data_IF_169063369130
#
_entry.id   IF_169063369130
#
_cell.length_a   1.000
_cell.length_b   1.000
_cell.length_c   1.000
_cell.angle_alpha   90.00
_cell.angle_beta   90.00
_cell.angle_gamma   90.00
#
_symmetry.space_group_name_H-M   'P 1'
#
loop_
_entity.id
_entity.type
_entity.pdbx_description
1 polymer ?
#
# COMPACT_ATOMS: atom_id res chain seq x y z
N UNK A 1 -8.27 -7.58 14.09
CA UNK A 1 -8.63 -6.33 13.38
C UNK A 1 -9.95 -6.42 12.35
N UNK A 2 -10.77 -5.88 12.36
CA UNK A 2 -11.97 -6.45 11.09
C UNK A 2 -11.35 -5.76 10.51
N UNK A 3 -11.95 -6.37 9.20
CA UNK A 3 -11.54 -5.45 7.36
C UNK A 3 -11.62 -4.10 7.38
N UNK A 4 -13.08 -3.51 7.73
CA UNK A 4 -13.09 -2.50 7.78
C UNK A 4 -12.31 -1.62 8.54
N UNK A 5 -11.73 -2.06 9.57
CA UNK A 5 -10.43 -1.16 10.52
C UNK A 5 -9.45 -0.74 9.65
N UNK A 6 -9.17 -2.14 8.73
CA UNK A 6 -7.86 -1.63 8.16
C UNK A 6 -7.79 -1.33 7.04
N UNK A 7 -9.08 -0.84 6.41
CA UNK A 7 -9.02 -0.06 4.96
C UNK A 7 -9.64 1.24 5.74
N UNK A 8 -10.16 1.64 6.64
CA UNK A 8 -9.90 2.97 7.16
C UNK A 8 -8.59 3.45 7.41
N UNK A 9 -7.63 2.80 7.84
CA UNK A 9 -6.40 3.02 8.52
C UNK A 9 -5.25 3.40 7.39
N UNK A 10 -5.60 2.69 6.40
CA UNK A 10 -4.80 2.62 5.18
C UNK A 10 -5.44 3.82 4.70
N UNK A 11 -6.79 4.50 4.51
CA UNK A 11 -7.59 5.53 3.86
C UNK A 11 -6.34 6.36 4.47
N UNK A 12 -6.35 6.14 5.81
CA UNK A 12 -5.44 8.02 6.81
C UNK A 12 -4.08 7.68 6.06
N UNK A 13 -3.82 6.27 5.54
CA UNK A 13 -2.42 6.84 5.56
C UNK A 13 -2.10 7.21 4.28
N UNK A 14 -2.96 6.91 3.46
CA UNK A 14 -3.01 7.39 1.90
C UNK A 14 -2.93 9.03 2.10
N UNK A 15 -3.83 9.33 2.92
CA UNK A 15 -4.16 11.07 2.96
C UNK A 15 -2.96 11.69 4.14
N UNK A 16 -2.26 10.94 4.94
CA UNK A 16 -1.26 11.35 5.06
C UNK A 16 -0.01 11.59 4.07
N UNK A 17 0.27 10.39 3.90
CA UNK A 17 1.08 10.71 2.63
C UNK A 17 0.53 11.85 1.37
N UNK A 18 -0.05 11.62 0.93
CA UNK A 18 -1.02 12.96 0.44
C UNK A 18 -0.82 14.46 0.99
N UNK A 19 -0.77 14.57 2.01
CA UNK A 19 -0.77 16.04 2.55
C UNK A 19 0.56 16.14 2.86
N UNK A 20 1.39 15.02 2.45
CA UNK A 20 3.13 15.24 2.60
C UNK A 20 3.66 15.58 1.03
N UNK A 21 2.85 15.80 0.08
CA UNK A 21 3.24 15.93 -1.16
C UNK A 21 3.65 15.00 -1.91
N UNK A 22 3.05 13.79 -1.54
CA UNK A 22 3.18 12.54 -2.40
C UNK A 22 2.20 11.95 -3.19
N UNK A 23 2.52 11.84 -4.35
CA UNK A 23 1.86 11.45 -5.07
C UNK A 23 1.13 10.09 -5.37
N UNK A 24 0.18 9.71 -5.22
CA UNK A 24 -0.37 8.21 -4.93
C UNK A 24 -1.57 7.85 -6.05
N UNK A 25 -1.12 7.04 -7.19
CA UNK A 25 -2.05 6.86 -8.06
C UNK A 25 -2.79 5.59 -8.23
N UNK A 26 -2.56 4.35 -7.69
CA UNK A 26 -3.23 3.43 -7.03
C UNK A 26 -2.50 3.00 -5.68
N UNK A 27 -3.46 2.21 -4.53
CA UNK A 27 -2.87 1.61 -3.80
C UNK A 27 -3.94 0.18 -3.56
N UNK A 28 -3.33 -0.85 -3.50
CA UNK A 28 -3.93 -2.05 -3.24
C UNK A 28 -3.84 -2.35 -1.30
N UNK A 29 -4.80 -3.14 -0.72
CA UNK A 29 -3.85 -3.70 0.35
C UNK A 29 -4.12 -5.03 -0.55
N UNK A 30 -3.05 -5.94 0.16
CA UNK A 30 -2.78 -7.50 -0.70
C UNK A 30 -2.53 -8.14 0.73
N UNK A 31 -1.65 -9.39 0.67
CA UNK A 31 -0.90 -10.44 1.78
C UNK A 31 -2.04 -11.21 2.52
N UNK A 32 -1.90 -11.00 4.04
CA UNK A 32 -2.37 -12.49 5.04
C UNK A 32 -3.72 -11.21 5.09
N UNK A 33 -4.01 -10.63 5.05
CA UNK A 33 -5.70 -9.72 5.15
C UNK A 33 -6.55 -10.08 4.23
N UNK A 34 -5.56 -10.60 2.84
CA UNK A 34 -7.33 -11.08 1.90
C UNK A 34 -7.12 -12.69 1.80
N UNK A 35 -6.05 -13.42 2.41
CA UNK A 35 -6.45 -14.63 2.70
C UNK A 35 -6.96 -15.13 3.98
N UNK A 36 -8.00 -14.88 4.78
CA UNK A 36 -8.60 -14.99 5.89
C UNK A 36 -7.21 -15.76 7.12
N UNK A 37 -6.27 -15.79 6.72
CA UNK A 37 -5.10 -16.05 7.96
C UNK A 37 -4.11 -14.94 8.41
N UNK A 38 -4.86 -13.61 8.42
CA UNK A 38 -4.04 -12.91 8.88
C UNK A 38 -4.61 -12.52 10.83
N UNK A 39 -3.81 -12.46 11.52
CA UNK A 39 -4.06 -11.86 12.83
C UNK A 39 -4.15 -10.96 13.52
N UNK A 40 -4.65 -10.26 14.45
CA UNK A 40 -4.45 -9.36 14.82
C UNK A 40 -2.97 -8.52 15.31
N UNK A 41 -1.89 -9.46 15.30
CA UNK A 41 -0.62 -9.33 15.18
C UNK A 41 -0.19 -9.09 13.65
N UNK A 42 -0.73 -9.65 12.91
CA UNK A 42 -0.44 -9.32 11.29
C UNK A 42 -0.03 -7.86 10.67
N UNK A 43 1.00 -8.14 9.84
CA UNK A 43 1.52 -6.58 9.61
C UNK A 43 0.81 -6.52 8.09
N UNK A 44 0.38 -5.19 7.92
CA UNK A 44 -0.77 -4.52 6.64
C UNK A 44 -0.29 -4.11 5.47
N UNK A 45 0.34 -5.19 4.66
CA UNK A 45 1.01 -4.94 3.23
C UNK A 45 0.59 -4.27 2.34
N UNK A 46 0.77 -2.76 2.03
CA UNK A 46 -0.18 -2.19 0.83
C UNK A 46 1.02 -1.93 -0.50
N UNK A 47 0.43 -2.24 -1.40
CA UNK A 47 0.67 -1.72 -2.52
C UNK A 47 0.66 -0.44 -2.77
N UNK A 48 1.70 0.52 -3.38
CA UNK A 48 1.70 1.98 -3.75
C UNK A 48 2.47 2.36 -4.89
N UNK A 49 1.54 2.34 -5.63
CA UNK A 49 1.83 3.21 -7.35
C UNK A 49 1.74 4.31 -7.48
N UNK A 50 3.60 4.74 -7.57
CA UNK A 50 3.89 6.20 -7.68
C UNK A 50 4.67 6.62 -8.83
N UNK A 51 4.88 7.86 -9.01
CA UNK A 51 5.63 8.20 -9.99
C UNK A 51 7.02 8.00 -10.24
N UNK A 52 7.65 7.95 -9.19
CA UNK A 52 8.94 7.26 -9.08
C UNK A 52 9.29 6.20 -7.87
N UNK A 53 10.13 5.22 -7.76
CA UNK A 53 10.61 5.10 -6.77
C UNK A 53 12.35 5.00 -6.37
N UNK A 54 12.36 6.08 -5.41
CA UNK A 54 13.72 6.60 -4.90
C UNK A 54 13.59 6.29 -3.55
N UNK A 55 15.26 6.06 -2.71
CA UNK A 55 15.63 5.77 -1.38
C UNK A 55 14.90 7.03 -0.69
N UNK A 56 14.96 8.15 -0.98
CA UNK A 56 14.80 9.00 -0.25
C UNK A 56 12.95 9.30 -0.22
N UNK A 57 12.48 9.07 -1.14
CA UNK A 57 10.48 8.86 -1.08
C UNK A 57 10.78 7.67 -0.42
N UNK A 58 11.15 6.25 -1.06
CA UNK A 58 10.85 5.24 0.25
C UNK A 58 10.84 5.13 1.76
N UNK A 59 11.96 5.97 2.00
CA UNK A 59 12.50 6.23 3.43
C UNK A 59 11.13 7.38 3.64
N UNK A 60 10.69 8.22 3.47
CA UNK A 60 10.08 9.25 3.40
C UNK A 60 8.45 8.52 3.83
N UNK A 61 8.02 7.55 3.06
CA UNK A 61 7.08 6.68 3.02
C UNK A 61 7.10 5.81 4.06
N UNK A 62 7.62 5.18 4.19
CA UNK A 62 7.80 4.36 5.75
C UNK A 62 7.93 5.12 6.69
N UNK A 63 9.24 6.29 6.83
CA UNK A 63 8.79 6.93 8.03
C UNK A 63 7.17 7.68 8.77
N UNK A 64 6.28 8.04 7.85
CA UNK A 64 5.19 7.87 7.56
C UNK A 64 4.20 7.13 8.39
N UNK A 65 4.25 6.07 8.15
CA UNK A 65 3.71 4.88 8.44
C UNK A 65 3.36 5.21 10.39
N UNK A 66 4.32 5.57 10.76
CA UNK A 66 4.31 5.66 12.28
C UNK A 66 3.21 7.01 12.91
N UNK A 67 2.97 7.92 11.58
CA UNK A 67 2.16 8.80 12.08
C UNK A 67 0.57 8.08 11.88
N UNK A 68 0.13 6.69 11.44
CA UNK A 68 -1.20 5.85 12.02
C UNK A 68 -0.60 5.04 12.37
N UNK A 69 -0.21 3.54 11.94
CA UNK A 69 0.05 2.46 12.99
C UNK A 69 1.54 1.85 11.94
N UNK A 70 2.16 1.34 12.81
CA UNK A 70 3.84 0.81 12.87
C UNK A 70 3.62 -0.42 12.11
N UNK A 71 2.13 -1.07 12.02
CA UNK A 71 2.19 -2.31 11.18
C UNK A 71 1.62 -2.21 9.82
N UNK A 72 1.82 -1.01 9.26
CA UNK A 72 1.34 -0.77 8.06
C UNK A 72 3.00 -0.99 7.26
N UNK A 73 2.82 -1.82 6.33
CA UNK A 73 4.05 -2.23 5.57
C UNK A 73 4.22 -1.49 3.52
N UNK A 74 4.46 -0.63 3.13
CA UNK A 74 4.17 -0.25 1.92
C UNK A 74 5.31 -0.67 1.34
N UNK A 75 4.83 -1.21 0.03
CA UNK A 75 5.60 -1.65 -1.27
C UNK A 75 5.34 -0.57 -2.05
N UNK A 76 6.61 -0.06 -2.54
CA UNK A 76 6.16 1.09 -3.98
C UNK A 76 6.40 0.17 -5.46
N UNK A 77 6.08 1.01 -6.17
CA UNK A 77 5.57 0.60 -7.62
C UNK A 77 6.11 1.37 -8.26
N UNK A 78 6.57 1.41 -9.23
CA UNK A 78 6.64 2.87 -10.23
C UNK A 78 5.76 2.36 -11.14
N UNK A 79 4.88 3.59 -11.37
CA UNK A 79 3.87 3.50 -12.36
C UNK A 79 4.03 3.03 -13.91
N UNK A 80 4.92 3.40 -14.51
CA UNK A 80 5.43 2.33 -15.49
C UNK A 80 5.71 0.75 -15.45
N UNK A 81 6.59 0.57 -14.68
CA UNK A 81 6.54 -0.67 -14.13
C UNK A 81 4.85 -1.74 -13.68
N UNK A 82 4.22 -0.82 -13.17
CA UNK A 82 2.99 -1.55 -12.51
C UNK A 82 1.77 -1.94 -14.12
N UNK A 83 2.28 -0.42 -14.94
CA UNK A 83 1.36 -0.91 -15.97
C UNK A 83 1.73 -1.26 -17.22
N UNK A 84 3.51 -1.42 -17.55
CA UNK A 84 3.83 -2.25 -18.73
C UNK A 84 3.76 -3.78 -18.96
N UNK A 85 3.29 -4.26 -18.20
CA UNK A 85 3.35 -5.84 -18.09
C UNK A 85 4.57 -6.57 -17.85
N UNK A 86 5.65 -5.59 -16.95
CA UNK A 86 7.29 -6.56 -16.74
C UNK A 86 6.34 -7.30 -15.49
N UNK A 87 7.34 -8.79 -15.97
CA UNK A 87 6.67 -9.92 -15.30
C UNK A 87 7.46 -9.73 -13.66
N UNK A 88 6.53 -9.83 -13.10
CA UNK A 88 6.36 -9.54 -12.06
C UNK A 88 4.91 -10.34 -10.88
N UNK A 89 5.42 -11.52 -10.59
CA UNK A 89 4.37 -12.24 -9.94
C UNK A 89 3.51 -11.35 -9.06
N UNK A 90 4.36 -10.75 -8.19
CA UNK A 90 3.83 -9.99 -6.96
C UNK A 90 2.87 -9.36 -7.70
N UNK A 91 2.93 -8.07 -8.34
CA UNK A 91 2.42 -7.28 -9.25
C UNK A 91 0.81 -7.81 -10.01
N UNK A 92 1.11 -8.99 -10.70
CA UNK A 92 0.10 -9.97 -11.24
C UNK A 92 -1.02 -10.47 -9.96
N UNK A 93 -0.56 -10.85 -9.20
CA UNK A 93 -1.27 -11.40 -8.13
C UNK A 93 -1.95 -10.17 -6.92
N UNK A 94 -1.34 -9.16 -7.42
CA UNK A 94 -1.77 -8.22 -6.40
C UNK A 94 -3.09 -7.35 -7.46
N UNK A 95 -2.98 -7.24 -9.02
CA UNK A 95 -4.04 -6.64 -9.62
C UNK A 95 -5.08 -8.15 -9.77
N UNK A 96 -4.72 -8.80 -9.70
CA UNK A 96 -6.09 -10.40 -9.56
C UNK A 96 -6.84 -9.85 -8.34
N UNK A 97 -6.09 -9.93 -7.23
CA UNK A 97 -6.80 -10.44 -6.11
C UNK A 97 -6.60 -9.16 -5.11
N UNK A 98 -6.07 -8.20 -4.66
CA UNK A 98 -5.49 -6.93 -4.29
C UNK A 98 -6.76 -6.53 -3.90
N UNK A 99 -7.05 -6.00 -2.72
CA UNK A 99 -8.16 -4.89 -2.46
C UNK A 99 -7.66 -3.32 -3.12
N UNK A 100 -8.31 -2.62 -3.88
CA UNK A 100 -8.31 -1.42 -4.37
C UNK A 100 -8.78 -0.57 -2.96
N UNK A 101 -7.84 0.12 -2.38
CA UNK A 101 -8.58 1.38 -1.45
C UNK A 101 -8.56 2.72 -2.11
N UNK A 102 -9.52 2.46 -2.12
CA UNK A 102 -10.48 4.11 -2.95
C UNK A 102 -10.13 5.62 -2.51
N UNK A 103 -9.38 5.81 -2.82
CA UNK A 103 -8.95 7.59 -2.55
C UNK A 103 -9.85 8.66 -3.15
N UNK A 104 -10.99 8.66 -2.15
CA UNK A 104 -11.79 9.71 -2.65
C UNK A 104 -11.77 10.84 -1.46
#
# INVERSE_FOLDING_TARGET
>A
MAKREIVEMLKKYIFVLRSEGIKIDKAYLYGSYLSNKATDESDIDIMLVTENEDDYLTGKIWSLTRKVSSKIEPYLVEKGRFYNNVDSPLIDLVKKTGLEIACK
#
